data_IF_071263505890
#
_entry.id   IF_071263505890
#
_cell.length_a   1.000
_cell.length_b   1.000
_cell.length_c   1.000
_cell.angle_alpha   90.00
_cell.angle_beta   90.00
_cell.angle_gamma   90.00
#
_symmetry.space_group_name_H-M   'P 1'
#
loop_
_entity.id
_entity.type
_entity.pdbx_description
1 polymer ?
#
# COMPACT_ATOMS: atom_id res chain seq x y z
N UNK A 1 -15.28 16.36 -30.07
CA UNK A 1 -15.25 15.15 -29.50
C UNK A 1 -14.29 15.15 -28.19
N UNK A 2 -12.93 15.37 -28.85
CA UNK A 2 -11.97 15.47 -27.42
C UNK A 2 -12.17 15.79 -26.17
N UNK A 3 -13.35 16.91 -25.57
CA UNK A 3 -13.05 17.47 -24.77
C UNK A 3 -14.34 16.50 -24.17
N UNK A 4 -15.40 16.12 -24.43
CA UNK A 4 -16.31 15.26 -23.91
C UNK A 4 -15.45 13.41 -23.51
N UNK A 5 -14.52 13.40 -24.23
CA UNK A 5 -14.32 12.19 -23.35
C UNK A 5 -12.87 12.47 -22.53
N UNK A 6 -12.06 13.67 -22.43
CA UNK A 6 -11.71 14.14 -21.20
C UNK A 6 -12.50 14.01 -20.50
N UNK A 7 -13.53 15.03 -19.83
CA UNK A 7 -14.68 15.31 -19.40
C UNK A 7 -14.89 13.89 -18.54
N UNK A 8 -15.30 12.33 -19.34
CA UNK A 8 -15.85 11.18 -19.04
C UNK A 8 -14.63 10.60 -17.81
N UNK A 9 -13.25 11.12 -18.53
CA UNK A 9 -12.45 10.41 -18.12
C UNK A 9 -11.71 11.09 -16.68
N UNK A 10 -11.98 12.58 -16.93
CA UNK A 10 -11.89 12.87 -15.11
C UNK A 10 -13.16 12.54 -14.32
N UNK A 11 -14.32 12.42 -14.75
CA UNK A 11 -15.12 12.15 -13.62
C UNK A 11 -15.08 10.46 -13.24
N UNK A 12 -14.42 10.22 -14.19
CA UNK A 12 -14.08 8.42 -13.43
C UNK A 12 -13.16 8.46 -12.82
N UNK A 13 -12.22 9.13 -12.76
CA UNK A 13 -11.29 9.39 -11.85
C UNK A 13 -11.77 9.78 -10.60
N UNK A 14 -12.43 11.03 -10.76
CA UNK A 14 -13.22 11.59 -9.60
C UNK A 14 -14.09 10.73 -8.25
N UNK A 15 -15.09 9.93 -9.50
CA UNK A 15 -15.68 8.69 -9.01
C UNK A 15 -14.98 7.79 -8.34
N UNK A 16 -13.60 6.97 -8.93
CA UNK A 16 -12.78 6.29 -8.63
C UNK A 16 -12.42 6.94 -6.85
N UNK A 17 -11.53 7.98 -6.64
CA UNK A 17 -10.49 8.79 -5.95
C UNK A 17 -12.00 8.65 -4.92
N UNK A 18 -13.32 9.33 -4.86
CA UNK A 18 -14.77 8.88 -4.00
C UNK A 18 -14.84 8.18 -3.29
N UNK A 19 -14.68 6.75 -4.19
CA UNK A 19 -15.29 5.18 -3.87
C UNK A 19 -13.79 5.21 -2.85
N UNK A 20 -12.63 5.14 -3.23
CA UNK A 20 -11.39 5.04 -2.43
C UNK A 20 -11.54 5.61 -0.64
N UNK A 21 -12.26 6.77 -0.78
CA UNK A 21 -12.15 7.85 0.24
C UNK A 21 -13.47 6.73 1.28
N UNK A 22 -14.43 7.06 0.28
CA UNK A 22 -15.34 6.12 0.93
C UNK A 22 -15.23 5.21 2.17
N UNK A 23 -14.56 4.13 1.18
CA UNK A 23 -14.06 2.99 1.67
C UNK A 23 -13.27 2.84 2.93
N UNK A 24 -12.31 3.66 2.74
CA UNK A 24 -11.64 4.36 3.80
C UNK A 24 -12.08 4.55 5.21
N UNK A 25 -13.48 5.60 5.25
CA UNK A 25 -14.62 5.81 6.05
C UNK A 25 -15.28 4.54 6.10
N UNK A 26 -15.04 3.65 5.68
CA UNK A 26 -16.03 2.48 6.10
C UNK A 26 -15.06 1.53 6.72
N UNK A 27 -14.00 1.20 6.48
CA UNK A 27 -12.75 0.76 7.24
C UNK A 27 -12.44 0.87 8.95
N UNK A 28 -12.40 2.44 8.87
CA UNK A 28 -12.46 2.75 10.43
C UNK A 28 -13.70 2.43 10.96
N UNK A 29 -14.83 2.44 10.68
CA UNK A 29 -15.56 2.13 11.27
C UNK A 29 -15.92 -0.02 11.17
N UNK A 30 -15.84 -0.65 10.54
CA UNK A 30 -15.42 -2.15 9.94
C UNK A 30 -14.07 -2.48 11.03
N UNK A 31 -13.88 -3.08 12.01
CA UNK A 31 -12.86 -3.80 12.15
C UNK A 31 -12.35 -4.36 11.25
N UNK A 32 -12.75 -5.55 10.87
CA UNK A 32 -12.52 -6.38 9.75
C UNK A 32 -12.45 -6.35 8.50
N UNK A 33 -12.61 -4.96 7.53
CA UNK A 33 -12.11 -4.53 6.84
C UNK A 33 -10.70 -3.96 6.47
N UNK A 34 -10.27 -4.69 5.40
CA UNK A 34 -8.34 -4.24 5.88
C UNK A 34 -8.47 -2.99 4.60
N UNK A 35 -7.51 -1.81 5.42
CA UNK A 35 -7.12 -0.19 4.75
C UNK A 35 -6.81 -0.39 3.57
N UNK A 36 -6.16 -1.55 2.55
CA UNK A 36 -5.30 -1.52 1.25
C UNK A 36 -3.89 -1.23 1.20
N UNK A 37 -3.41 -0.95 2.71
CA UNK A 37 -1.91 -0.62 3.05
C UNK A 37 -1.11 -1.54 2.21
N UNK A 38 -1.64 -3.04 2.16
CA UNK A 38 -0.40 -3.90 1.75
C UNK A 38 -0.68 -4.22 0.16
N UNK A 39 -1.86 -4.15 -0.41
CA UNK A 39 -2.29 -3.70 -1.44
C UNK A 39 -1.55 -2.96 -2.52
N UNK A 40 -1.72 -1.59 -2.06
CA UNK A 40 -1.04 -0.44 -2.73
C UNK A 40 0.61 -0.49 -2.64
N UNK A 41 0.49 -0.55 -0.81
CA UNK A 41 2.12 -1.27 -1.23
C UNK A 41 3.00 -1.89 -2.10
N UNK A 42 2.63 -3.01 -2.36
CA UNK A 42 2.62 -4.10 -2.96
C UNK A 42 2.66 -3.40 -4.61
N UNK A 43 1.54 -2.74 -4.75
CA UNK A 43 1.80 -1.83 -6.29
C UNK A 43 2.55 -0.98 -6.50
N UNK A 44 2.86 0.41 -5.50
CA UNK A 44 4.62 0.85 -5.15
C UNK A 44 5.71 -0.01 -5.76
N UNK A 45 5.51 -1.10 -5.20
CA UNK A 45 7.20 -1.88 -5.61
C UNK A 45 7.24 -2.45 -6.94
N UNK A 46 5.89 -3.05 -7.15
CA UNK A 46 5.96 -3.34 -8.93
C UNK A 46 6.07 -2.35 -9.58
N UNK A 47 5.55 -0.81 -9.32
CA UNK A 47 5.48 0.53 -10.30
C UNK A 47 7.14 0.88 -10.74
N UNK A 48 8.14 0.54 -8.88
CA UNK A 48 9.03 1.06 -8.94
C UNK A 48 9.91 -0.19 -9.62
N UNK A 49 9.62 -1.54 -9.99
CA UNK A 49 10.33 -2.47 -10.51
C UNK A 49 10.02 -1.86 -12.18
N UNK A 50 8.63 -1.32 -12.66
CA UNK A 50 8.42 -1.68 -13.88
C UNK A 50 9.58 -0.22 -14.36
N UNK A 51 9.48 0.64 -13.21
CA UNK A 51 10.78 2.31 -13.98
C UNK A 51 12.11 1.57 -13.87
N UNK A 52 12.57 0.63 -13.50
CA UNK A 52 13.82 0.04 -13.31
C UNK A 52 13.90 -0.20 -14.89
N UNK A 53 12.88 -1.29 -15.26
CA UNK A 53 12.88 -2.00 -16.41
C UNK A 53 12.91 -1.16 -17.79
N UNK A 54 11.91 -0.23 -17.27
CA UNK A 54 11.69 0.79 -18.35
C UNK A 54 12.41 2.03 -18.97
N UNK A 55 13.09 2.20 -17.39
CA UNK A 55 13.90 3.78 -17.69
C UNK A 55 12.92 4.92 -17.71
N UNK A 56 11.73 4.93 -18.08
CA UNK A 56 10.78 6.30 -17.62
C UNK A 56 10.60 6.80 -16.17
N UNK A 57 10.10 7.79 -16.40
CA UNK A 57 10.25 9.09 -15.06
C UNK A 57 8.73 8.46 -14.01
N UNK A 58 8.55 8.39 -13.00
CA UNK A 58 7.52 8.04 -12.43
C UNK A 58 6.15 8.81 -12.81
N UNK A 59 5.05 8.34 -12.56
CA UNK A 59 3.77 8.13 -13.15
C UNK A 59 2.90 8.44 -12.21
N UNK A 60 1.38 9.40 -12.75
CA UNK A 60 0.71 9.82 -11.60
C UNK A 60 0.07 8.80 -10.59
N UNK A 61 -0.05 7.40 -10.96
CA UNK A 61 -0.05 6.41 -10.55
C UNK A 61 0.96 6.35 -9.24
N UNK A 62 1.97 6.66 -9.05
CA UNK A 62 2.71 6.26 -7.80
C UNK A 62 2.83 7.59 -7.03
N UNK A 63 2.62 8.48 -7.42
CA UNK A 63 2.43 9.67 -6.29
C UNK A 63 0.83 9.82 -5.87
N UNK A 64 -0.01 8.79 -6.74
CA UNK A 64 -1.41 8.68 -6.16
C UNK A 64 -1.34 7.34 -4.81
N UNK A 65 -0.53 6.72 -4.92
CA UNK A 65 -0.61 5.33 -4.08
C UNK A 65 0.39 6.09 -2.60
N UNK A 66 1.19 6.54 -2.29
CA UNK A 66 1.91 7.67 -1.74
C UNK A 66 0.58 8.54 -0.59
N UNK A 67 0.06 8.93 -1.69
CA UNK A 67 -1.00 10.21 -1.17
C UNK A 67 -2.55 9.26 -0.19
N UNK A 68 -2.32 8.00 -0.91
CA UNK A 68 -3.63 7.21 -0.25
C UNK A 68 -2.96 6.71 1.01
N UNK A 69 -1.90 5.59 1.05
CA UNK A 69 -0.86 5.32 2.26
C UNK A 69 -1.20 6.46 3.32
N UNK A 70 -0.55 8.01 2.82
CA UNK A 70 -0.80 8.56 3.96
C UNK A 70 -1.77 8.78 4.54
N UNK A 71 -2.97 8.81 3.22
CA UNK A 71 -4.57 9.03 4.02
C UNK A 71 -4.57 8.06 4.97
N UNK A 72 -4.65 6.73 4.29
CA UNK A 72 -5.01 5.32 5.32
C UNK A 72 -4.22 5.47 6.51
N UNK A 73 -3.32 5.60 6.55
CA UNK A 73 -2.38 5.85 7.86
C UNK A 73 -2.92 6.53 9.22
N UNK A 74 -3.52 7.70 8.72
CA UNK A 74 -3.99 8.92 9.63
C UNK A 74 -5.27 8.55 9.56
N UNK A 75 -6.15 7.43 8.50
CA UNK A 75 -7.71 6.80 9.19
C UNK A 75 -7.54 5.96 10.44
N UNK A 76 -6.05 5.25 10.11
CA UNK A 76 -5.96 4.15 11.47
C UNK A 76 -5.38 4.24 12.41
N UNK A 77 -4.26 5.71 12.57
CA UNK A 77 -3.77 5.82 14.15
C UNK A 77 -2.53 5.34 13.59
N UNK A 78 -1.74 5.08 12.82
CA UNK A 78 -0.51 5.35 12.09
C UNK A 78 0.12 6.66 12.78
N UNK A 79 1.25 6.36 12.60
CA UNK A 79 2.13 7.68 12.34
C UNK A 79 2.20 8.52 11.37
N UNK A 80 1.96 9.94 11.28
CA UNK A 80 2.56 10.31 10.31
C UNK A 80 3.66 9.53 8.96
N UNK A 81 3.43 9.45 8.17
CA UNK A 81 4.26 9.39 7.37
C UNK A 81 5.27 7.68 7.40
N UNK A 82 4.69 7.05 8.04
CA UNK A 82 5.18 6.06 8.59
C UNK A 82 5.22 4.55 7.66
N UNK A 83 4.45 4.48 6.35
CA UNK A 83 4.23 3.82 5.68
C UNK A 83 4.98 4.34 4.23
N UNK A 84 5.15 5.54 4.36
CA UNK A 84 6.37 5.89 3.34
C UNK A 84 7.26 5.61 3.45
N UNK A 85 7.81 5.64 4.49
CA UNK A 85 9.15 5.35 5.55
C UNK A 85 9.92 4.15 5.60
N UNK A 86 8.42 3.13 5.34
CA UNK A 86 8.48 2.10 5.86
C UNK A 86 8.86 1.02 4.11
N UNK A 87 7.83 2.21 3.12
CA UNK A 87 8.52 1.83 1.60
C UNK A 87 9.61 1.69 1.69
N UNK A 88 10.15 3.31 1.94
CA UNK A 88 11.96 3.29 1.23
C UNK A 88 12.56 2.28 1.84
N UNK A 89 12.61 2.07 3.32
CA UNK A 89 13.31 1.04 3.76
C UNK A 89 13.25 -0.16 3.31
N UNK A 90 11.96 -0.89 3.44
CA UNK A 90 11.74 -2.18 2.43
C UNK A 90 12.15 -2.23 1.07
N UNK A 91 11.97 -1.14 0.77
CA UNK A 91 12.45 -1.00 -0.82
C UNK A 91 14.40 -0.96 -0.93
N UNK A 92 14.79 -0.83 -0.03
CA UNK A 92 16.47 -0.88 0.17
C UNK A 92 17.16 -1.46 0.97
N UNK A 93 16.40 -1.94 1.75
CA UNK A 93 17.09 -3.30 2.61
C UNK A 93 16.69 -4.94 1.90
N UNK A 94 15.06 -4.93 1.62
CA UNK A 94 14.59 -6.12 1.96
C UNK A 94 14.46 -6.51 0.43
N UNK A 95 13.63 -5.65 -0.33
CA UNK A 95 13.33 -6.04 -1.57
C UNK A 95 13.60 -6.98 -2.83
N UNK A 96 14.74 -6.80 -3.04
CA UNK A 96 15.86 -7.34 -3.59
C UNK A 96 15.94 -9.01 -2.88
N UNK A 97 16.60 -8.74 -1.75
CA UNK A 97 16.46 -10.20 -1.05
C UNK A 97 15.19 -11.31 -0.96
N UNK A 98 13.59 -10.47 -1.17
CA UNK A 98 12.69 -11.18 -1.23
C UNK A 98 12.57 -11.71 -2.11
N UNK A 99 12.66 -11.09 -3.75
CA UNK A 99 12.60 -11.51 -5.17
C UNK A 99 13.58 -12.12 -5.16
N UNK A 100 15.06 -12.23 -5.09
CA UNK A 100 16.08 -13.33 -5.05
C UNK A 100 15.47 -14.84 -4.14
N UNK A 101 14.64 -15.12 -2.88
CA UNK A 101 14.58 -15.75 -2.47
C UNK A 101 13.43 -16.55 -2.64
N UNK A 102 12.20 -15.59 -3.38
CA UNK A 102 10.88 -16.26 -3.51
C UNK A 102 10.27 -16.26 -4.87
N UNK A 103 10.92 -17.68 -5.83
CA UNK A 103 10.84 -17.75 -7.03
C UNK A 103 8.92 -17.40 -7.64
N UNK A 104 8.25 -18.07 -6.63
CA UNK A 104 6.73 -17.67 -6.66
C UNK A 104 6.16 -16.53 -7.09
N UNK A 105 5.58 -16.23 -7.82
CA UNK A 105 4.82 -14.71 -8.06
C UNK A 105 3.85 -14.63 -6.62
N UNK A 106 2.86 -15.61 -7.00
CA UNK A 106 2.00 -15.87 -5.48
C UNK A 106 2.38 -15.50 -4.11
N UNK A 107 3.74 -16.13 -4.04
CA UNK A 107 4.29 -15.94 -2.51
C UNK A 107 5.14 -14.57 -2.59
N UNK A 108 5.62 -14.03 -3.72
CA UNK A 108 6.01 -12.63 -3.40
C UNK A 108 4.89 -12.09 -2.97
N UNK A 109 4.09 -11.81 -3.88
CA UNK A 109 2.77 -11.09 -3.76
C UNK A 109 2.43 -10.80 -2.06
N UNK A 110 2.13 -12.41 -1.55
CA UNK A 110 1.94 -12.44 0.05
C UNK A 110 3.18 -11.70 0.85
N UNK A 111 4.41 -11.73 0.38
CA UNK A 111 5.61 -10.99 1.32
C UNK A 111 5.57 -9.92 1.12
N UNK A 112 5.11 -9.58 -0.13
CA UNK A 112 5.14 -7.70 0.11
C UNK A 112 3.98 -7.59 0.52
N UNK A 113 2.90 -7.92 0.33
CA UNK A 113 1.64 -7.59 1.22
C UNK A 113 1.91 -7.78 3.13
N UNK A 114 2.62 -8.76 3.11
CA UNK A 114 2.94 -9.41 4.63
C UNK A 114 4.28 -7.90 5.09
N UNK A 115 5.18 -7.76 4.40
CA UNK A 115 5.92 -6.51 4.67
C UNK A 115 5.93 -5.14 4.57
N UNK A 116 4.42 -4.89 3.76
CA UNK A 116 3.66 -3.99 3.81
C UNK A 116 3.23 -3.03 5.18
N UNK A 117 2.67 -4.63 5.96
CA UNK A 117 1.92 -4.34 7.25
C UNK A 117 3.29 -4.36 8.41
N UNK A 118 3.97 -5.27 8.18
CA UNK A 118 4.84 -5.65 9.20
C UNK A 118 6.25 -4.10 9.33
N UNK A 119 6.59 -3.63 8.29
CA UNK A 119 7.37 -2.77 8.35
C UNK A 119 6.25 -1.32 8.28
N UNK A 120 5.47 -0.75 8.18
CA UNK A 120 4.27 -0.13 8.59
C UNK A 120 4.75 0.29 10.02
N UNK A 121 3.86 -0.99 10.65
CA UNK A 121 4.09 -0.98 11.93
C UNK A 121 4.90 -1.10 12.83
N UNK A 122 6.32 -1.36 12.15
CA UNK A 122 7.31 -1.00 13.31
C UNK A 122 7.89 -0.11 12.79
N UNK A 123 7.37 0.76 11.89
CA UNK A 123 8.17 2.71 11.91
C UNK A 123 7.14 3.23 12.71
N UNK A 124 6.16 3.00 12.09
CA UNK A 124 4.86 3.42 13.45
C UNK A 124 5.20 3.44 14.58
N UNK A 125 5.36 2.53 15.22
CA UNK A 125 6.01 2.31 16.51
C UNK A 125 7.48 2.90 17.21
N UNK A 126 8.19 3.45 16.04
CA UNK A 126 9.39 3.96 16.44
C UNK A 126 9.05 5.04 16.08
N UNK A 127 8.53 6.08 15.48
CA UNK A 127 8.02 6.98 15.35
C UNK A 127 7.12 7.60 16.87
N UNK A 128 6.37 7.10 16.93
CA UNK A 128 5.83 6.84 18.22
C UNK A 128 6.12 6.56 19.66
N UNK A 129 7.70 6.09 19.79
CA UNK A 129 8.26 5.63 20.88
C UNK A 129 9.56 7.05 20.60
N UNK A 130 9.68 7.82 19.43
CA UNK A 130 10.68 9.17 19.52
C UNK A 130 9.54 9.65 20.06
N UNK A 131 8.31 9.91 19.93
CA UNK A 131 7.45 11.05 20.34
C UNK A 131 6.77 10.94 21.76
N UNK A 132 7.03 9.98 22.44
CA UNK A 132 6.38 9.65 23.59
C UNK A 132 4.83 8.91 23.42
N UNK A 133 4.36 9.00 22.12
CA UNK A 133 2.99 8.59 21.82
C UNK A 133 3.08 7.54 22.34
N UNK A 134 1.55 7.01 22.55
CA UNK A 134 1.30 5.51 22.88
C UNK A 134 1.51 4.69 21.51
N UNK A 135 2.37 3.84 21.44
CA UNK A 135 2.67 2.31 20.77
C UNK A 135 1.61 1.74 19.97
N UNK A 136 1.27 1.49 19.12
CA UNK A 136 0.38 1.16 18.04
C UNK A 136 0.26 -0.37 18.46
N UNK A 137 -0.48 -0.68 19.14
CA UNK A 137 -0.19 -2.71 19.47
C UNK A 137 -0.64 -3.10 17.94
N UNK A 138 0.35 -4.24 17.53
CA UNK A 138 0.02 -5.08 16.42
C UNK A 138 -0.64 -6.68 17.35
N UNK A 139 -2.61 -6.08 17.07
CA UNK A 139 -3.66 -6.95 17.08
C UNK A 139 -3.81 -7.64 16.17
N UNK A 140 -4.46 -8.91 16.46
CA UNK A 140 -4.95 -9.77 15.41
C UNK A 140 -5.67 -9.41 14.13
N UNK A 141 -6.09 -7.96 13.66
CA UNK A 141 -6.69 -7.37 13.21
C UNK A 141 -5.80 -7.68 12.15
N UNK A 142 -4.48 -7.08 12.38
CA UNK A 142 -3.30 -7.19 11.12
C UNK A 142 -3.39 -8.16 10.23
N UNK A 143 -3.59 -9.48 11.13
CA UNK A 143 -3.20 -10.86 10.85
C UNK A 143 -4.18 -10.81 10.20
N UNK A 144 -5.30 -10.79 9.94
CA UNK A 144 -6.85 -10.42 9.08
C UNK A 144 -6.59 -9.96 8.07
N UNK A 145 -5.91 -8.53 8.18
CA UNK A 145 -6.07 -7.75 6.82
C UNK A 145 -4.94 -8.38 6.00
N UNK A 146 -3.60 -8.80 6.58
CA UNK A 146 -2.51 -9.19 5.54
C UNK A 146 -3.57 -10.56 5.28
N UNK A 147 -3.85 -11.46 5.38
CA UNK A 147 -4.57 -12.62 4.81
C UNK A 147 -5.28 -12.33 4.24
N UNK A 148 -6.78 -11.39 4.38
CA UNK A 148 -7.61 -10.92 2.93
C UNK A 148 -6.93 -10.37 1.86
N UNK A 149 -5.70 -9.54 2.03
CA UNK A 149 -5.04 -8.74 1.31
C UNK A 149 -4.35 -9.50 0.32
N UNK A 150 -3.28 -10.38 0.77
CA UNK A 150 -2.75 -11.26 0.02
C UNK A 150 -3.38 -12.39 -0.84
N UNK A 151 -4.77 -12.43 -0.85
CA UNK A 151 -5.35 -13.35 -1.87
C UNK A 151 -6.29 -12.26 -2.91
N UNK A 152 -6.00 -10.32 -2.08
CA UNK A 152 -6.54 -9.92 -3.60
C UNK A 152 -5.20 -9.80 -4.49
N UNK A 153 -3.98 -9.65 -3.42
CA UNK A 153 -2.79 -9.35 -4.37
C UNK A 153 -2.37 -10.28 -5.21
N UNK A 154 -2.65 -11.81 -4.71
CA UNK A 154 -2.05 -12.65 -5.54
C UNK A 154 -3.05 -13.10 -7.36
N UNK A 155 -4.52 -11.67 -6.69
CA UNK A 155 -5.26 -11.87 -8.20
C UNK A 155 -5.14 -10.56 -8.87
N UNK A 156 -4.92 -9.64 -8.26
CA UNK A 156 -4.58 -8.37 -8.89
C UNK A 156 -3.31 -8.43 -9.40
N UNK A 157 -2.15 -8.74 -8.88
CA UNK A 157 -0.71 -8.81 -9.75
C UNK A 157 -0.53 -9.85 -10.51
N UNK A 158 -1.24 -10.93 -10.75
CA UNK A 158 -1.18 -12.45 -11.43
C UNK A 158 -0.56 -11.14 -12.94
N UNK A 159 0.48 -12.08 -12.98
CA UNK A 159 1.09 -11.87 -14.58
C UNK A 159 2.04 -10.22 -14.51
N UNK A 160 1.65 -9.80 -13.60
CA UNK A 160 2.64 -8.42 -13.19
C UNK A 160 3.92 -8.43 -12.55
N UNK A 161 3.49 -9.47 -11.66
CA UNK A 161 5.12 -9.67 -11.06
C UNK A 161 5.83 -11.03 -11.51
#
# INVERSE_FOLDING_TARGET
MRRLSAEKRFLKQLAWVAFLALYQSITTVFTHLPPLIGIFFTYMIVLTLQKQKTLKGFGKEWYFCLFYLTFAEQAHGFALFSATIAFMLFYYFMSDWLIVTLKSRELLAVGFVASGYVWTCATSSFISYAANLPMLNFDYEYLIYIGVESVLAVVLFRGRL
#
